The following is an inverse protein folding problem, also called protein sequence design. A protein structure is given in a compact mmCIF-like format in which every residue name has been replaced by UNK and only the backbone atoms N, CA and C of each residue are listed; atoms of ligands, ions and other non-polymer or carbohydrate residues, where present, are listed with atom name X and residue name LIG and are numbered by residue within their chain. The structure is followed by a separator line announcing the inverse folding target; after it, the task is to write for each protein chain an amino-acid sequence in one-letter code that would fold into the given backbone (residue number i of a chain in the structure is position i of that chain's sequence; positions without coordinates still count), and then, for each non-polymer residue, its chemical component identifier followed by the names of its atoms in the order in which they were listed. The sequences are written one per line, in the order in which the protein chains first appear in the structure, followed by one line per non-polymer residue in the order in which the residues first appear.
data_IF_646332651892
#
_entry.id   IF_646332651892
#
_cell.length_a   1.000
_cell.length_b   1.000
_cell.length_c   1.000
_cell.angle_alpha   90.00
_cell.angle_beta   90.00
_cell.angle_gamma   90.00
#
_symmetry.space_group_name_H-M   'P 1'
#
loop_
_entity.id
_entity.type
_entity.pdbx_description
1 polymer ?
#
# COMPACT_ATOMS: atom_id res chain seq x y z
N UNK A 1 -30.21 -4.34 33.23
CA UNK A 1 -28.87 -3.89 32.47
C UNK A 1 -27.70 -4.42 32.74
N UNK A 2 -26.70 -5.14 32.11
CA UNK A 2 -25.08 -5.15 32.17
C UNK A 2 -24.60 -4.17 31.71
N UNK A 3 -23.37 -3.32 32.35
CA UNK A 3 -22.64 -2.61 31.33
C UNK A 3 -21.43 -3.46 31.08
N UNK A 4 -21.24 -2.40 30.14
CA UNK A 4 -19.59 -3.09 29.58
C UNK A 4 -18.19 -1.97 30.58
N UNK A 5 -17.77 -3.02 31.50
CA UNK A 5 -16.46 -2.30 32.43
C UNK A 5 -15.50 -2.15 31.97
N UNK A 6 -15.21 -2.53 30.82
CA UNK A 6 -13.60 -2.73 30.47
C UNK A 6 -13.71 -2.72 28.70
N UNK A 7 -12.45 -2.11 28.12
CA UNK A 7 -11.88 -2.43 26.36
C UNK A 7 -11.30 -2.94 26.31
N UNK A 8 -11.21 -3.61 25.30
CA UNK A 8 -10.02 -4.32 24.51
C UNK A 8 -9.02 -3.70 24.08
N UNK A 9 -8.30 -3.16 24.03
CA UNK A 9 -7.34 -1.91 22.98
C UNK A 9 -5.96 -3.16 21.89
N UNK A 10 -6.09 -3.18 20.76
CA UNK A 10 -5.52 -4.50 20.15
C UNK A 10 -4.69 -2.82 19.16
N UNK A 11 -3.36 -3.43 19.22
CA UNK A 11 -2.12 -2.55 18.61
C UNK A 11 -1.16 -3.38 17.62
N UNK A 12 -1.25 -3.20 16.47
CA UNK A 12 0.03 -3.89 15.97
C UNK A 12 0.71 -3.04 15.04
N UNK A 13 2.59 -3.01 15.30
CA UNK A 13 2.92 -2.25 14.55
C UNK A 13 3.41 -2.23 12.91
N UNK A 14 2.72 -3.71 12.32
CA UNK A 14 3.11 -3.73 11.03
C UNK A 14 2.11 -4.19 10.48
N UNK A 15 0.85 -4.12 10.52
CA UNK A 15 -0.01 -4.47 9.67
C UNK A 15 -1.96 -4.94 10.59
N UNK A 16 -2.79 -3.75 9.85
CA UNK A 16 -4.56 -3.26 10.09
C UNK A 16 -4.85 -4.99 10.38
N UNK A 17 -4.15 -5.82 9.12
CA UNK A 17 -5.21 -7.20 8.93
C UNK A 17 -4.70 -8.01 10.35
N UNK A 18 -3.69 -7.89 10.65
CA UNK A 18 -3.89 -9.08 12.10
C UNK A 18 -4.78 -8.66 13.30
N UNK A 19 -4.82 -7.19 13.58
CA UNK A 19 -5.78 -6.48 14.40
C UNK A 19 -7.11 -6.84 14.32
N UNK A 20 -7.85 -6.59 12.89
CA UNK A 20 -9.10 -6.96 12.31
C UNK A 20 -9.18 -8.26 12.57
N UNK A 21 -8.54 -9.30 12.49
CA UNK A 21 -8.83 -10.75 12.58
C UNK A 21 -9.31 -10.70 13.86
N UNK A 22 -7.91 -10.26 15.07
CA UNK A 22 -8.30 -10.38 16.79
C UNK A 22 -9.28 -9.92 17.21
N UNK A 23 -9.83 -8.77 16.50
CA UNK A 23 -11.26 -7.97 16.81
C UNK A 23 -12.18 -8.82 16.60
N UNK A 24 -12.33 -9.02 14.97
CA UNK A 24 -13.50 -10.01 15.07
C UNK A 24 -13.50 -11.23 15.39
N UNK A 25 -12.98 -11.98 16.18
CA UNK A 25 -12.99 -13.30 16.79
C UNK A 25 -13.38 -12.78 18.02
N UNK A 26 -12.81 -11.56 19.06
CA UNK A 26 -13.51 -11.31 20.24
C UNK A 26 -14.51 -10.93 19.86
N UNK A 27 -15.30 -9.94 18.84
CA UNK A 27 -16.74 -9.86 18.45
C UNK A 27 -17.56 -10.77 18.64
N UNK A 28 -16.82 -12.06 17.82
CA UNK A 28 -17.74 -12.94 17.16
C UNK A 28 -18.17 -13.58 18.85
N UNK A 29 -17.29 -14.01 19.81
CA UNK A 29 -17.67 -14.69 20.90
C UNK A 29 -18.55 -13.74 21.92
N UNK A 30 -18.64 -12.29 21.88
CA UNK A 30 -19.30 -11.37 22.76
C UNK A 30 -20.65 -11.29 21.96
N UNK A 31 -21.10 -11.35 20.57
CA UNK A 31 -22.02 -11.81 19.58
C UNK A 31 -22.63 -12.82 20.28
N UNK A 32 -21.91 -13.95 20.19
CA UNK A 32 -22.61 -15.46 21.08
C UNK A 32 -23.41 -15.33 21.91
N UNK A 33 -22.51 -14.65 23.05
CA UNK A 33 -23.12 -14.59 24.34
C UNK A 33 -24.24 -13.74 24.16
N UNK A 34 -24.43 -12.56 23.47
CA UNK A 34 -25.92 -11.86 23.62
C UNK A 34 -26.52 -12.63 23.11
N UNK A 35 -26.26 -13.34 21.93
CA UNK A 35 -27.75 -13.87 21.05
C UNK A 35 -28.18 -15.07 21.69
N UNK A 36 -27.24 -15.47 23.40
CA UNK A 36 -27.52 -16.52 24.13
C UNK A 36 -28.69 -16.52 25.46
N UNK A 37 -28.17 -14.86 25.46
CA UNK A 37 -29.02 -14.37 26.75
C UNK A 37 -30.29 -13.52 25.88
N UNK A 38 -30.81 -13.50 24.70
CA UNK A 38 -31.66 -13.09 24.62
C UNK A 38 -32.60 -13.80 23.90
N UNK A 39 -31.90 -15.63 24.49
CA UNK A 39 -32.34 -16.45 24.10
C UNK A 39 -32.72 -17.21 22.65
N UNK A 40 -31.93 -15.99 21.73
CA UNK A 40 -31.96 -16.48 20.19
C UNK A 40 -31.54 -17.58 20.03
N UNK A 41 -30.40 -17.87 20.66
CA UNK A 41 -29.45 -18.91 20.42
C UNK A 41 -29.73 -20.02 21.70
N UNK A 42 -28.96 -21.25 21.68
CA UNK A 42 -29.23 -22.41 22.25
C UNK A 42 -27.99 -22.54 22.75
N UNK A 43 -28.08 -23.11 24.22
CA UNK A 43 -26.87 -23.00 25.86
C UNK A 43 -25.56 -23.68 24.35
N UNK A 44 -25.68 -24.22 23.48
CA UNK A 44 -24.54 -25.05 22.17
C UNK A 44 -24.07 -24.14 21.22
N UNK A 45 -25.47 -23.74 20.33
CA UNK A 45 -25.37 -23.09 19.52
C UNK A 45 -24.33 -22.01 19.43
N UNK A 46 -24.12 -21.56 18.11
CA UNK A 46 -22.55 -20.72 17.93
C UNK A 46 -22.95 -20.21 16.37
N UNK A 47 -22.38 -19.10 16.04
CA UNK A 47 -22.46 -18.55 15.27
C UNK A 47 -22.26 -19.73 13.78
N UNK A 48 -20.96 -20.41 13.95
CA UNK A 48 -20.83 -21.33 13.00
C UNK A 48 -21.81 -22.50 12.62
N UNK A 49 -22.77 -22.66 13.57
CA UNK A 49 -24.01 -23.69 13.63
C UNK A 49 -25.50 -22.90 12.59
N UNK A 50 -24.96 -21.67 12.21
CA UNK A 50 -25.61 -20.61 10.69
C UNK A 50 -25.05 -20.05 9.93
N UNK A 51 -24.62 -21.17 8.66
CA UNK A 51 -24.16 -20.48 7.75
C UNK A 51 -24.23 -19.43 7.44
N UNK A 52 -25.50 -19.39 6.53
CA UNK A 52 -25.81 -18.09 6.54
C UNK A 52 -25.43 -16.33 7.25
N UNK A 53 -25.78 -16.60 8.83
CA UNK A 53 -25.03 -16.10 9.21
C UNK A 53 -23.97 -15.12 9.68
N UNK A 54 -23.12 -16.93 9.43
CA UNK A 54 -21.32 -16.89 9.86
C UNK A 54 -20.63 -15.96 8.68
N UNK A 55 -21.68 -16.29 7.38
CA UNK A 55 -21.18 -15.74 5.87
C UNK A 55 -20.89 -14.04 6.07
N UNK A 56 -22.68 -13.40 6.60
CA UNK A 56 -22.90 -12.44 6.24
C UNK A 56 -21.91 -11.47 7.87
N UNK A 57 -21.69 -12.58 8.71
CA UNK A 57 -20.54 -11.91 9.56
C UNK A 57 -19.21 -11.19 9.07
N UNK A 58 -18.50 -12.83 8.44
CA UNK A 58 -17.01 -12.91 7.63
C UNK A 58 -17.47 -11.36 6.81
N UNK A 59 -18.51 -11.20 5.87
CA UNK A 59 -18.43 -10.34 5.37
C UNK A 59 -18.54 -9.02 5.52
N UNK A 60 -19.26 -8.48 6.83
CA UNK A 60 -19.03 -7.38 7.37
C UNK A 60 -17.59 -7.06 7.93
N UNK A 61 -17.12 -7.93 8.28
CA UNK A 61 -15.86 -7.74 8.79
C UNK A 61 -14.71 -7.81 8.14
N UNK A 62 -14.69 -8.20 6.90
CA UNK A 62 -13.81 -8.21 5.86
C UNK A 62 -14.09 -6.39 5.28
N UNK A 63 -15.41 -5.97 5.03
CA UNK A 63 -15.31 -4.64 4.91
C UNK A 63 -14.88 -3.63 5.47
N UNK A 64 -15.28 -3.64 6.79
CA UNK A 64 -14.46 -3.10 7.93
C UNK A 64 -13.02 -3.13 7.68
N UNK A 65 -12.68 -4.10 7.93
CA UNK A 65 -11.22 -4.01 7.59
C UNK A 65 -10.89 -3.18 5.97
N UNK A 66 -11.21 -3.62 4.93
CA UNK A 66 -11.57 -2.72 3.65
C UNK A 66 -11.39 -1.32 4.17
N UNK A 67 -12.55 -0.73 4.52
CA UNK A 67 -12.47 0.69 4.52
C UNK A 67 -11.61 0.80 5.71
N UNK A 68 -11.42 1.00 6.80
CA UNK A 68 -9.63 1.16 7.53
C UNK A 68 -8.73 1.20 7.01
N UNK A 69 -8.51 0.20 5.78
CA UNK A 69 -7.13 -0.22 5.51
C UNK A 69 -7.05 1.10 4.04
N UNK A 70 -8.28 1.77 3.59
CA UNK A 70 -8.72 2.82 2.38
C UNK A 70 -8.49 3.89 3.39
N UNK A 71 -8.91 4.06 4.72
CA UNK A 71 -8.35 5.24 5.66
C UNK A 71 -7.08 5.63 5.74
N UNK A 72 -6.08 4.33 6.18
CA UNK A 72 -5.12 4.17 6.65
C UNK A 72 -4.17 4.40 5.39
N UNK A 73 -3.81 3.52 4.08
CA UNK A 73 -3.19 3.64 3.21
C UNK A 73 -3.69 3.74 1.57
N UNK A 74 -4.81 4.26 1.73
CA UNK A 74 -5.70 4.61 0.51
C UNK A 74 -6.07 3.19 -0.39
N UNK A 75 -5.58 2.13 0.18
CA UNK A 75 -5.96 0.67 -0.59
C UNK A 75 -6.73 -0.16 0.14
N UNK A 76 -7.81 -0.90 -0.07
CA UNK A 76 -8.34 -1.92 0.47
C UNK A 76 -7.28 -3.43 1.07
N UNK A 77 -7.93 -4.11 2.08
CA UNK A 77 -6.94 -4.60 3.08
C UNK A 77 -6.08 -5.62 2.27
N UNK A 78 -5.06 -5.58 2.36
CA UNK A 78 -4.35 -7.26 2.03
C UNK A 78 -4.69 -8.30 2.74
N UNK A 79 -4.92 -9.72 2.12
CA UNK A 79 -5.67 -10.56 1.84
C UNK A 79 -6.96 -10.70 3.02
N UNK A 80 -7.88 -9.56 2.29
CA UNK A 80 -9.53 -9.79 2.59
C UNK A 80 -10.38 -11.30 2.53
N UNK A 81 -9.44 -11.83 1.23
CA UNK A 81 -9.88 -13.09 0.96
C UNK A 81 -9.75 -14.22 2.45
N UNK A 82 -8.61 -14.09 2.56
CA UNK A 82 -8.68 -14.77 4.36
C UNK A 82 -9.75 -14.42 5.23
N UNK A 83 -10.33 -13.23 5.21
CA UNK A 83 -11.46 -12.79 6.42
C UNK A 83 -12.66 -13.34 5.31
N UNK A 84 -12.51 -13.00 4.48
CA UNK A 84 -14.18 -13.36 3.61
C UNK A 84 -14.26 -14.93 3.87
N UNK A 85 -13.16 -15.93 2.83
CA UNK A 85 -13.62 -17.11 2.72
C UNK A 85 -12.79 -17.90 3.76
N UNK A 86 -11.30 -18.07 4.39
CA UNK A 86 -10.49 -18.67 4.93
C UNK A 86 -9.49 -19.72 4.64
N UNK A 87 -9.46 -18.83 3.17
CA UNK A 87 -8.34 -19.47 3.00
C UNK A 87 -7.55 -18.74 1.43
N UNK A 88 -6.88 -19.04 1.09
CA UNK A 88 -6.35 -17.87 -0.18
C UNK A 88 -6.33 -18.31 -1.59
N UNK A 89 -7.31 -17.29 -2.55
CA UNK A 89 -7.93 -17.55 -3.80
C UNK A 89 -6.60 -16.74 -4.63
N UNK A 90 -6.78 -17.67 -5.87
CA UNK A 90 -5.84 -17.00 -6.94
C UNK A 90 -6.14 -15.57 -7.27
N UNK A 91 -7.49 -15.10 -7.84
CA UNK A 91 -7.61 -13.90 -8.02
C UNK A 91 -7.34 -12.98 -6.90
N UNK A 92 -7.55 -13.73 -5.38
CA UNK A 92 -7.33 -12.04 -4.49
C UNK A 92 -5.76 -12.16 -4.42
N UNK A 93 -5.20 -12.84 -4.95
CA UNK A 93 -3.60 -12.93 -4.78
C UNK A 93 -2.84 -11.72 -5.77
N UNK A 94 -3.79 -11.61 -6.91
CA UNK A 94 -3.70 -10.40 -7.98
C UNK A 94 -4.38 -9.52 -8.03
N UNK A 95 -5.29 -9.37 -6.76
CA UNK A 95 -5.73 -7.93 -6.40
C UNK A 95 -5.09 -7.35 -5.17
N UNK A 96 -4.59 -8.66 -4.20
CA UNK A 96 -2.90 -8.08 -3.36
C UNK A 96 -1.90 -7.56 -3.82
N UNK A 97 -1.71 -8.24 -4.91
CA UNK A 97 -0.38 -7.67 -5.97
C UNK A 97 -0.75 -6.42 -6.31
N UNK A 98 -2.31 -5.82 -7.09
CA UNK A 98 -2.02 -4.46 -7.42
C UNK A 98 -2.66 -3.48 -6.17
N UNK A 99 -3.47 -3.98 -4.93
CA UNK A 99 -3.87 -3.45 -4.01
C UNK A 99 -1.78 -2.98 -2.95
N UNK A 100 -0.96 -3.51 -3.22
CA UNK A 100 0.63 -3.50 -3.04
C UNK A 100 1.15 -2.77 -3.83
N UNK A 101 1.10 -2.55 -5.17
CA UNK A 101 1.76 -1.53 -5.97
C UNK A 101 1.30 -0.18 -5.81
N UNK A 102 -0.27 -0.38 -5.71
CA UNK A 102 -0.87 1.76 -5.31
C UNK A 102 -0.46 1.75 -3.97
N UNK A 103 -0.55 1.29 -2.92
CA UNK A 103 0.17 1.42 -1.86
C UNK A 103 1.25 1.58 -1.66
N UNK A 104 2.25 1.09 -2.36
CA UNK A 104 3.54 1.39 -2.49
C UNK A 104 3.99 3.23 -2.90
N UNK A 105 2.73 2.84 -4.71
CA UNK A 105 2.94 4.34 -5.01
C UNK A 105 2.38 5.51 -4.06
N UNK A 106 1.00 5.35 -3.35
CA UNK A 106 1.06 6.44 -2.43
C UNK A 106 1.18 6.49 -1.28
N UNK A 107 2.34 5.55 -0.73
CA UNK A 107 3.20 5.85 0.73
C UNK A 107 4.58 6.86 -0.33
N UNK A 108 5.01 6.27 -1.36
CA UNK A 108 5.95 7.33 -1.37
C UNK A 108 5.86 8.19 -2.26
N UNK A 109 4.86 9.05 -3.46
CA UNK A 109 4.49 9.87 -4.08
C UNK A 109 3.71 10.90 -3.49
N UNK A 110 2.32 10.32 -2.78
CA UNK A 110 1.02 10.88 -2.56
C UNK A 110 1.30 11.73 -0.71
N UNK A 111 2.25 10.47 -0.30
CA UNK A 111 1.83 10.57 1.38
C UNK A 111 3.03 12.17 2.11
N UNK A 112 3.95 12.21 1.34
CA UNK A 112 4.51 13.84 1.81
C UNK A 112 3.27 14.78 2.02
N UNK A 113 2.45 14.89 0.75
CA UNK A 113 1.75 15.85 0.63
C UNK A 113 0.76 15.95 1.83
N UNK A 114 0.36 14.42 1.97
CA UNK A 114 -0.99 14.14 3.15
C UNK A 114 -0.63 14.66 4.34
N UNK A 115 0.66 14.42 4.34
CA UNK A 115 0.89 14.48 5.34
C UNK A 115 1.47 16.21 5.83
N UNK A 116 1.75 16.91 4.70
CA UNK A 116 1.53 18.60 4.71
C UNK A 116 0.16 18.94 5.10
N UNK A 117 -0.74 18.59 4.36
CA UNK A 117 -1.97 19.06 5.02
C UNK A 117 -2.63 18.63 6.15
N UNK A 118 -2.12 17.42 6.72
CA UNK A 118 -2.89 17.16 8.18
C UNK A 118 -1.83 18.06 8.94
N UNK A 119 -0.33 18.48 9.18
CA UNK A 119 0.46 19.24 9.73
C UNK A 119 -0.43 21.04 9.82
N UNK A 120 -0.68 20.89 8.76
CA UNK A 120 -1.20 22.48 8.17
C UNK A 120 -2.63 22.87 9.20
N UNK A 121 -3.17 21.45 9.05
CA UNK A 121 -4.80 21.58 9.81
C UNK A 121 -4.33 21.54 11.16
N UNK A 122 -3.59 20.77 11.99
CA UNK A 122 -3.23 20.47 13.40
C UNK A 122 -2.66 21.68 13.82
N UNK A 123 -1.94 22.81 12.86
CA UNK A 123 -1.15 23.16 13.40
C UNK A 123 0.28 23.65 13.96
N UNK A 124 0.81 21.93 13.34
CA UNK A 124 2.05 22.09 13.50
C UNK A 124 3.01 22.25 12.43
N UNK A 125 2.98 23.37 12.16
CA UNK A 125 3.93 23.95 11.16
C UNK A 125 4.54 24.85 11.64
N UNK A 126 5.81 24.72 11.26
CA UNK A 126 7.15 25.86 11.85
C UNK A 126 7.16 27.11 10.68
N UNK A 127 6.22 28.25 11.01
CA UNK A 127 6.58 29.58 10.40
C UNK A 127 7.80 30.37 10.46
N UNK A 128 8.85 29.51 9.83
CA UNK A 128 10.38 30.43 9.41
C UNK A 128 9.59 31.81 8.95
N UNK A 129 8.73 32.94 9.46
CA UNK A 129 8.75 33.96 9.42
C UNK A 129 10.27 34.24 8.98
N UNK A 130 10.67 33.86 8.08
CA UNK A 130 12.06 34.49 7.23
C UNK A 130 11.46 35.35 6.05
N UNK A 131 11.35 36.76 6.50
CA UNK A 131 11.50 38.14 5.64
C UNK A 131 12.10 38.30 4.33
N UNK A 132 13.18 37.28 4.14
CA UNK A 132 13.85 36.96 3.11
C UNK A 132 12.79 35.43 2.40
N UNK A 133 12.33 35.82 1.67
CA UNK A 133 11.95 35.09 0.33
C UNK A 133 13.16 34.43 -0.17
N UNK A 134 13.65 33.30 0.38
CA UNK A 134 14.43 31.98 0.06
C UNK A 134 14.28 32.18 -1.29
N UNK A 135 14.99 32.05 -2.50
CA UNK A 135 14.74 31.53 -3.87
C UNK A 135 13.94 30.39 -3.87
N UNK A 136 12.90 29.95 -4.12
CA UNK A 136 12.29 28.85 -4.29
C UNK A 136 13.20 27.82 -4.90
N UNK A 137 13.94 26.64 -4.34
CA UNK A 137 14.62 25.82 -4.68
C UNK A 137 14.77 25.58 -6.36
N UNK A 138 15.50 26.33 -7.36
CA UNK A 138 15.54 25.90 -8.65
C UNK A 138 15.23 24.24 -8.92
N UNK A 139 14.33 23.91 -9.07
CA UNK A 139 14.51 22.24 -9.07
C UNK A 139 16.16 21.56 -9.94
N UNK A 140 16.70 21.36 -9.62
CA UNK A 140 17.99 20.94 -10.30
C UNK A 140 17.32 20.00 -11.39
N UNK A 141 18.14 20.37 -12.48
CA UNK A 141 17.97 19.33 -14.06
C UNK A 141 17.41 18.15 -13.25
N UNK A 142 18.41 16.90 -12.67
CA UNK A 142 18.18 16.30 -12.44
C UNK A 142 16.18 15.47 -11.38
N UNK A 143 16.13 16.89 -10.79
CA UNK A 143 14.84 16.64 -9.73
C UNK A 143 13.91 16.96 -10.46
N UNK A 144 13.79 18.02 -12.03
CA UNK A 144 12.70 18.00 -12.68
C UNK A 144 12.51 16.23 -13.58
N UNK A 145 13.62 16.15 -14.04
CA UNK A 145 13.71 14.67 -14.50
C UNK A 145 13.40 13.31 -13.62
N UNK A 146 12.99 13.81 -12.00
CA UNK A 146 13.26 12.57 -11.18
C UNK A 146 11.51 12.61 -11.33
N UNK A 147 10.74 12.07 -11.92
CA UNK A 147 9.84 11.91 -12.05
C UNK A 147 9.72 10.04 -12.49
N UNK A 148 9.41 9.02 -10.95
CA UNK A 148 9.17 7.83 -11.64
C UNK A 148 8.30 7.21 -12.56
N UNK A 149 7.37 7.96 -12.94
CA UNK A 149 6.63 7.43 -14.07
C UNK A 149 7.76 7.68 -15.28
N UNK A 150 8.46 8.66 -15.62
CA UNK A 150 9.61 8.38 -16.23
C UNK A 150 10.95 7.89 -16.27
N UNK A 151 11.17 7.57 -15.26
CA UNK A 151 12.18 6.90 -14.93
C UNK A 151 12.03 4.86 -15.52
N UNK A 152 10.36 4.91 -15.00
CA UNK A 152 9.77 3.48 -15.39
C UNK A 152 9.60 3.09 -16.66
N UNK A 153 9.34 4.51 -17.60
CA UNK A 153 9.13 4.39 -18.83
C UNK A 153 10.10 4.01 -19.47
N UNK A 154 11.20 4.34 -19.35
CA UNK A 154 12.71 4.66 -19.85
C UNK A 154 13.20 3.01 -19.40
N UNK A 155 13.11 2.41 -18.31
CA UNK A 155 13.70 1.07 -17.69
C UNK A 155 12.51 -0.05 -19.41
N UNK A 156 11.10 0.24 -18.93
CA UNK A 156 10.27 -0.86 -20.12
C UNK A 156 10.36 -0.25 -21.57
N UNK A 157 10.80 0.54 -22.03
CA UNK A 157 11.50 0.95 -23.38
C UNK A 157 12.30 0.27 -23.60
N UNK A 158 13.71 0.31 -22.67
CA UNK A 158 14.96 -0.56 -22.88
C UNK A 158 14.76 -1.72 -22.63
N UNK A 159 13.94 -2.36 -22.21
CA UNK A 159 13.48 -3.97 -21.64
C UNK A 159 13.35 -4.52 -23.01
N UNK A 160 11.71 -3.36 -23.78
CA UNK A 160 11.46 -3.76 -25.08
C UNK A 160 12.32 -3.77 -26.44
N UNK A 161 13.31 -2.89 -26.09
CA UNK A 161 13.77 -3.13 -27.42
C UNK A 161 15.18 -4.04 -26.88
N UNK A 162 15.34 -4.44 -26.04
CA UNK A 162 16.43 -5.68 -25.67
C UNK A 162 15.81 -6.74 -26.01
N UNK A 163 14.05 -7.09 -25.61
CA UNK A 163 13.76 -8.78 -26.16
C UNK A 163 13.69 -8.27 -27.57
N UNK A 164 12.87 -7.54 -28.40
CA UNK A 164 13.25 -7.38 -29.86
C UNK A 164 14.27 -7.27 -30.31
N UNK A 165 15.47 -7.23 -29.81
CA UNK A 165 17.35 -7.70 -30.56
C UNK A 165 17.03 -8.62 -30.91
N UNK A 166 16.61 -9.23 -28.77
CA UNK A 166 17.18 -11.08 -28.86
C UNK A 166 16.61 -11.97 -30.05
N UNK A 167 14.80 -11.44 -30.18
CA UNK A 167 14.36 -12.33 -31.22
C UNK A 167 14.04 -12.27 -32.59
N UNK A 168 15.47 -11.15 -33.35
CA UNK A 168 15.75 -10.93 -34.28
C UNK A 168 17.01 -11.88 -34.67
N UNK A 169 17.52 -12.04 -33.59
CA UNK A 169 19.33 -12.64 -33.61
C UNK A 169 19.13 -14.11 -34.47
N UNK A 170 18.29 -14.34 -35.12
CA UNK A 170 18.16 -15.52 -35.86
C UNK A 170 18.50 -15.18 -37.46
N UNK A 171 19.19 -13.90 -37.68
CA UNK A 171 19.43 -13.41 -39.33
C UNK A 171 20.53 -13.07 -39.17
N UNK A 172 21.19 -12.95 -40.63
CA UNK A 172 22.59 -12.64 -40.65
C UNK A 172 23.36 -10.89 -40.40
N UNK A 173 22.63 -10.71 -39.43
CA UNK A 173 22.94 -8.91 -38.85
C UNK A 173 22.84 -9.09 -37.38
N UNK A 174 23.66 -10.83 -36.94
CA UNK A 174 23.77 -11.01 -35.53
C UNK A 174 24.19 -9.69 -34.79
N UNK A 175 25.56 -9.31 -35.26
CA UNK A 175 26.61 -8.39 -34.91
C UNK A 175 25.91 -7.04 -34.62
N UNK A 176 25.29 -6.67 -35.28
CA UNK A 176 24.37 -5.36 -35.25
C UNK A 176 23.28 -5.23 -33.82
N UNK A 177 22.56 -6.33 -34.47
CA UNK A 177 21.91 -6.77 -32.97
C UNK A 177 22.16 -6.92 -31.54
N UNK A 178 23.21 -7.77 -31.39
CA UNK A 178 24.41 -8.04 -30.02
C UNK A 178 25.03 -6.63 -29.66
N UNK A 179 25.28 -5.30 -30.51
CA UNK A 179 25.66 -3.95 -30.30
C UNK A 179 24.49 -3.57 -29.49
N UNK A 180 23.22 -3.05 -29.95
CA UNK A 180 22.10 -2.88 -29.83
C UNK A 180 21.55 -3.24 -28.50
N UNK A 181 21.37 -4.65 -28.28
CA UNK A 181 21.13 -5.26 -26.89
C UNK A 181 22.01 -4.74 -26.04
N UNK A 182 22.97 -4.84 -26.04
CA UNK A 182 24.38 -4.74 -24.63
C UNK A 182 24.00 -2.88 -24.24
N UNK A 183 23.86 -1.95 -25.18
CA UNK A 183 23.70 -0.39 -25.25
C UNK A 183 22.36 -0.27 -24.41
N UNK A 184 21.33 -0.86 -24.93
CA UNK A 184 20.23 -0.60 -24.24
C UNK A 184 20.12 -1.41 -22.71
N UNK A 185 20.63 -2.30 -22.73
CA UNK A 185 20.86 -3.27 -21.55
C UNK A 185 22.02 -2.58 -20.52
N UNK A 186 22.98 -1.78 -20.56
CA UNK A 186 23.51 -0.86 -20.56
C UNK A 186 22.83 0.10 -19.91
N UNK A 187 22.21 0.93 -20.71
CA UNK A 187 21.31 2.47 -20.29
C UNK A 187 20.18 1.96 -18.99
N UNK A 188 19.82 1.18 -19.01
CA UNK A 188 18.89 0.42 -18.04
C UNK A 188 19.09 0.21 -16.93
N UNK A 189 20.62 -0.31 -16.76
CA UNK A 189 21.04 -0.33 -15.47
C UNK A 189 21.57 0.60 -14.95
N UNK A 190 22.17 1.41 -15.79
CA UNK A 190 22.26 2.69 -15.61
C UNK A 190 21.54 3.90 -14.83
N UNK A 191 20.62 3.74 -15.48
CA UNK A 191 18.94 4.18 -14.97
C UNK A 191 19.01 3.34 -13.87
N UNK A 192 18.84 2.05 -13.68
CA UNK A 192 18.13 1.89 -12.23
C UNK A 192 19.16 1.76 -10.89
N UNK A 193 20.17 1.84 -11.16
CA UNK A 193 21.77 2.20 -10.47
C UNK A 193 21.44 3.43 -9.64
N UNK A 194 20.88 4.80 -10.80
CA UNK A 194 21.01 6.32 -10.49
C UNK A 194 19.57 6.70 -9.95
N UNK A 195 18.12 5.51 -10.11
CA UNK A 195 17.23 5.57 -9.35
C UNK A 195 17.63 5.24 -8.17
N UNK A 196 18.18 3.68 -7.79
CA UNK A 196 18.50 3.18 -6.52
C UNK A 196 19.59 3.88 -5.65
N UNK A 197 20.25 4.70 -6.26
CA UNK A 197 21.33 6.05 -5.37
C UNK A 197 20.04 6.61 -4.88
N UNK A 198 19.56 7.34 -5.76
CA UNK A 198 19.15 8.77 -5.20
C UNK A 198 17.79 8.28 -5.02
N UNK A 199 16.74 7.09 -4.56
CA UNK A 199 15.97 6.58 -4.62
C UNK A 199 14.94 7.54 -3.32
N UNK A 200 15.45 8.38 -2.75
CA UNK A 200 15.27 9.17 -1.63
C UNK A 200 14.81 10.81 -2.36
N UNK A 201 15.40 11.40 -3.46
CA UNK A 201 14.72 12.19 -3.86
C UNK A 201 13.39 12.17 -4.97
N UNK A 202 12.95 10.56 -5.30
CA UNK A 202 12.04 10.10 -6.14
C UNK A 202 10.63 10.43 -5.04
N UNK A 203 11.25 9.96 -3.81
CA UNK A 203 10.04 10.00 -2.90
C UNK A 203 9.50 11.16 -2.70
N UNK A 204 8.24 11.69 -2.22
CA UNK A 204 7.23 12.89 -1.83
C UNK A 204 7.46 13.03 -0.61
N UNK A 205 8.40 13.57 0.11
CA UNK A 205 8.60 13.89 1.86
C UNK A 205 7.35 14.81 2.31
N UNK A 206 7.44 15.01 3.24
CA UNK A 206 6.29 15.87 4.23
C UNK A 206 7.88 17.42 4.17
N UNK A 207 6.91 18.38 3.83
CA UNK A 207 8.09 19.51 3.56
C UNK A 207 7.64 20.41 5.25
N UNK A 208 6.92 20.01 5.98
CA UNK A 208 6.49 21.24 7.18
C UNK A 208 6.69 20.98 7.91
N UNK A 209 7.24 19.71 8.25
CA UNK A 209 7.37 19.21 9.98
C UNK A 209 8.51 17.90 9.49
N UNK A 210 9.99 18.50 9.76
CA UNK A 210 11.27 17.27 9.52
C UNK A 210 11.47 17.03 11.31
N UNK A 211 11.50 15.96 11.37
CA UNK A 211 11.54 15.12 12.33
C UNK A 211 13.22 15.25 13.03
N UNK A 212 13.32 15.86 14.13
CA UNK A 212 14.53 16.39 15.20
C UNK A 212 15.47 14.83 14.88
N UNK A 213 16.22 14.41 14.05
CA UNK A 213 17.22 13.56 14.31
C UNK A 213 16.99 11.74 14.35
#
# INVERSE_FOLDING_TARGET
MKEQLGVVRTNCIDCLDRTNVTQSMIGRKMLELQLKRIGVFGAEETISSHLNFDERYKILWANHGDDVSIQYSGTPALKGDFVRYGHRTTQGVLKDGWSSLVRYYLNNFADGTKQDAIDLLQGHYIVAMSRDMAPVPQKGGLEAVANFPVALAVVLISFWFATMSLKQAGSDYKHKHLFFSLLWTGICVGVAALVRANGRIFCNRPRLHKPRG
#
